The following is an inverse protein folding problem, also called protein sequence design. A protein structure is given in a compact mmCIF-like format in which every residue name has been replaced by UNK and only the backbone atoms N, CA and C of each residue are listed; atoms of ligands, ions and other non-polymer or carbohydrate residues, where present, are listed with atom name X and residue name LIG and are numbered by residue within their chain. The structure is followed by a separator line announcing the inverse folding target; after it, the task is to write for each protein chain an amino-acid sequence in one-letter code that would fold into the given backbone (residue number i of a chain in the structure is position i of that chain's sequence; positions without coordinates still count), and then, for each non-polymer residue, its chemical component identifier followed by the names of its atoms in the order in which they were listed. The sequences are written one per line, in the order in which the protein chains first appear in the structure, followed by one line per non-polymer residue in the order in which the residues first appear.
data_IF_702475882631
#
_entry.id   IF_702475882631
#
_cell.length_a   1.000
_cell.length_b   1.000
_cell.length_c   1.000
_cell.angle_alpha   90.00
_cell.angle_beta   90.00
_cell.angle_gamma   90.00
#
_symmetry.space_group_name_H-M   'P 1'
#
loop_
_entity.id
_entity.type
_entity.pdbx_description
1 polymer ?
#
# COMPACT_ATOMS: atom_id res chain seq x y z
N UNK A 1 6.41 5.31 -20.89
CA UNK A 1 6.11 6.56 -19.40
C UNK A 1 6.28 5.80 -17.96
N UNK A 2 6.87 6.56 -17.50
CA UNK A 2 7.83 5.90 -16.16
C UNK A 2 6.87 5.85 -15.16
N UNK A 3 6.08 4.87 -15.30
CA UNK A 3 5.40 4.41 -13.69
C UNK A 3 6.24 4.96 -12.64
N UNK A 4 6.81 6.10 -12.14
CA UNK A 4 7.18 6.42 -10.57
C UNK A 4 5.58 6.70 -9.92
N UNK A 5 5.59 4.83 -9.00
CA UNK A 5 4.34 4.89 -8.72
C UNK A 5 5.47 5.03 -7.19
N UNK A 6 5.13 6.13 -6.72
CA UNK A 6 5.58 6.37 -5.44
C UNK A 6 5.45 5.20 -4.51
N UNK A 7 6.32 4.51 -4.05
CA UNK A 7 6.30 4.01 -2.81
C UNK A 7 5.84 4.95 -1.71
N UNK A 8 4.04 5.43 -1.69
CA UNK A 8 3.87 5.09 -0.68
C UNK A 8 4.07 3.22 -0.35
N UNK A 9 4.81 3.03 0.59
CA UNK A 9 4.77 2.90 1.99
C UNK A 9 2.73 2.88 2.22
N UNK A 10 1.88 1.86 1.49
CA UNK A 10 0.84 2.09 2.81
C UNK A 10 1.73 0.87 3.27
N UNK A 11 1.76 1.58 4.85
CA UNK A 11 1.43 0.93 6.23
C UNK A 11 1.06 -0.59 5.92
N UNK A 12 1.73 -2.23 5.38
CA UNK A 12 1.13 -2.59 5.90
C UNK A 12 1.54 -2.75 7.35
N UNK A 13 0.35 -2.68 8.18
CA UNK A 13 0.30 -2.43 9.38
C UNK A 13 -0.33 -3.83 9.67
N UNK A 14 0.48 -4.55 9.68
CA UNK A 14 0.48 -6.45 9.80
C UNK A 14 -0.16 -5.77 11.41
N UNK A 15 -1.36 -5.71 11.53
CA UNK A 15 -1.38 -5.75 13.32
C UNK A 15 -1.20 -7.43 13.60
N UNK A 16 -0.33 -7.20 14.66
CA UNK A 16 0.64 -8.36 15.41
C UNK A 16 -0.59 -10.12 15.23
N UNK A 17 -0.68 -10.56 14.63
CA UNK A 17 -2.14 -11.38 14.73
C UNK A 17 -1.59 -12.33 15.21
N UNK A 18 -2.14 -12.49 16.60
CA UNK A 18 -1.39 -13.59 17.80
C UNK A 18 -2.39 -14.70 17.05
N UNK A 19 -2.14 -16.01 16.55
CA UNK A 19 -2.44 -17.09 16.40
C UNK A 19 -2.04 -17.96 17.48
N UNK A 20 -2.38 -19.25 17.53
CA UNK A 20 -2.45 -20.35 18.63
C UNK A 20 -1.17 -21.17 17.88
N UNK A 21 -0.07 -21.70 18.87
CA UNK A 21 0.81 -22.22 18.29
C UNK A 21 0.36 -23.45 18.04
N UNK A 22 0.40 -24.07 16.67
CA UNK A 22 0.17 -25.63 16.32
C UNK A 22 1.19 -26.41 16.47
N UNK A 23 1.82 -27.41 17.54
CA UNK A 23 3.16 -28.29 17.29
C UNK A 23 2.76 -29.66 15.99
N UNK A 24 2.82 -28.89 15.03
CA UNK A 24 2.67 -30.34 13.87
C UNK A 24 4.28 -30.74 13.84
N UNK A 25 4.30 -31.95 13.73
CA UNK A 25 5.32 -32.70 13.17
C UNK A 25 5.27 -33.78 12.01
N UNK A 26 6.22 -33.17 11.18
CA UNK A 26 6.20 -34.01 9.90
C UNK A 26 8.10 -33.66 9.23
N UNK A 27 8.46 -34.98 9.01
CA UNK A 27 9.57 -35.79 8.21
C UNK A 27 10.69 -34.31 7.55
N UNK A 28 11.59 -35.06 7.78
CA UNK A 28 13.18 -34.14 7.75
C UNK A 28 13.09 -34.52 6.25
N UNK A 29 12.63 -33.61 5.26
CA UNK A 29 14.16 -33.66 3.86
C UNK A 29 14.83 -33.32 3.81
N UNK A 30 16.18 -33.36 3.52
CA UNK A 30 17.26 -33.36 3.59
C UNK A 30 17.92 -31.98 3.31
N UNK A 31 18.09 -31.55 4.53
CA UNK A 31 18.20 -29.85 4.96
C UNK A 31 19.99 -29.76 3.99
N UNK A 32 19.79 -28.43 2.97
CA UNK A 32 21.18 -27.95 2.66
C UNK A 32 20.94 -26.84 3.77
N UNK A 33 21.85 -26.93 4.25
CA UNK A 33 22.37 -26.28 5.78
C UNK A 33 23.30 -24.79 4.84
N UNK A 34 23.37 -24.99 3.72
CA UNK A 34 24.52 -23.89 2.77
C UNK A 34 23.24 -22.94 2.24
N UNK A 35 22.20 -22.89 2.58
CA UNK A 35 21.05 -21.86 1.86
C UNK A 35 21.11 -20.89 2.93
N UNK A 36 20.59 -19.90 2.75
CA UNK A 36 19.99 -17.98 3.75
C UNK A 36 18.72 -18.49 3.89
N UNK A 37 17.96 -19.08 2.81
CA UNK A 37 16.41 -18.74 2.85
C UNK A 37 15.97 -20.42 2.49
N UNK A 38 15.68 -21.41 3.30
CA UNK A 38 15.10 -22.72 3.33
C UNK A 38 14.01 -23.20 2.96
N UNK A 39 13.56 -23.03 1.42
CA UNK A 39 11.54 -24.02 1.70
C UNK A 39 11.43 -25.19 2.42
N UNK A 40 10.40 -24.84 3.12
CA UNK A 40 9.44 -25.36 3.94
C UNK A 40 8.48 -25.65 3.42
N UNK A 41 8.00 -26.55 3.89
CA UNK A 41 6.23 -27.37 3.51
C UNK A 41 5.18 -27.01 4.75
N UNK A 42 4.34 -26.14 4.82
CA UNK A 42 3.24 -26.15 5.95
C UNK A 42 1.83 -26.56 5.42
N UNK A 43 1.28 -27.17 6.16
CA UNK A 43 0.36 -27.49 5.75
C UNK A 43 -1.15 -26.70 6.88
N UNK A 44 -0.97 -25.46 6.62
CA UNK A 44 -2.02 -24.48 7.43
C UNK A 44 -2.92 -23.77 6.30
N UNK A 45 -4.25 -23.85 6.49
CA UNK A 45 -5.43 -23.69 5.81
C UNK A 45 -5.05 -21.95 6.10
N UNK A 46 -4.78 -21.57 6.74
CA UNK A 46 -4.87 -19.98 6.91
C UNK A 46 -3.93 -18.73 5.95
N UNK A 47 -2.81 -19.46 5.43
CA UNK A 47 -2.63 -18.91 4.83
C UNK A 47 -2.57 -18.65 3.18
N UNK A 48 -3.60 -19.64 2.71
CA UNK A 48 -4.50 -19.74 2.12
C UNK A 48 -5.38 -18.53 1.47
N UNK A 49 -5.83 -17.97 2.82
CA UNK A 49 -7.23 -17.36 2.76
C UNK A 49 -6.28 -15.94 2.39
N UNK A 50 -5.29 -16.03 2.71
CA UNK A 50 -3.90 -14.70 3.04
C UNK A 50 -3.89 -14.57 1.19
N UNK A 51 -3.50 -15.60 0.93
CA UNK A 51 -2.95 -15.80 -0.54
C UNK A 51 -3.61 -15.23 -1.57
N UNK A 52 -5.27 -15.17 -1.28
CA UNK A 52 -6.42 -14.44 -2.29
C UNK A 52 -5.69 -13.73 -3.50
N UNK A 53 -4.82 -12.38 -3.09
CA UNK A 53 -4.35 -11.52 -3.68
C UNK A 53 -2.95 -11.73 -4.54
N UNK A 54 -2.24 -12.61 -3.64
CA UNK A 54 -0.98 -13.05 -4.67
C UNK A 54 -1.00 -13.67 -5.73
N UNK A 55 0.16 -13.32 -6.49
CA UNK A 55 0.24 -14.35 -7.77
C UNK A 55 1.75 -15.67 -7.80
N UNK A 56 1.45 -15.94 -6.60
CA UNK A 56 2.34 -16.82 -5.85
C UNK A 56 2.74 -16.73 -4.66
N UNK A 57 3.11 -17.43 -3.47
CA UNK A 57 4.10 -17.60 -2.32
C UNK A 57 4.73 -19.50 -2.42
N UNK A 58 5.31 -18.93 -1.11
CA UNK A 58 5.97 -19.94 -0.29
C UNK A 58 6.58 -19.86 0.96
N UNK A 59 6.56 -20.67 1.84
CA UNK A 59 6.79 -20.81 3.28
C UNK A 59 8.21 -20.95 3.01
N UNK A 60 8.92 -20.21 4.04
CA UNK A 60 10.40 -20.52 4.41
C UNK A 60 10.82 -20.63 5.83
N UNK A 61 11.84 -21.17 6.07
CA UNK A 61 12.56 -20.28 6.82
C UNK A 61 14.36 -19.74 6.70
N UNK A 62 14.28 -18.91 7.54
CA UNK A 62 15.51 -17.80 7.06
C UNK A 62 16.83 -17.80 8.25
N UNK A 63 18.05 -18.23 7.62
CA UNK A 63 19.22 -17.61 9.09
C UNK A 63 19.73 -16.12 8.63
N UNK A 64 18.85 -15.59 9.75
CA UNK A 64 19.19 -14.18 10.22
C UNK A 64 20.52 -13.50 10.16
N UNK A 65 21.42 -14.38 10.81
CA UNK A 65 22.55 -14.59 11.16
C UNK A 65 23.90 -14.47 9.99
N UNK A 66 23.61 -15.62 8.99
CA UNK A 66 23.83 -15.59 7.78
C UNK A 66 23.89 -14.58 6.73
N UNK A 67 22.59 -13.79 6.84
CA UNK A 67 22.09 -12.73 6.19
C UNK A 67 22.73 -11.58 6.26
N UNK A 68 23.00 -11.48 7.97
CA UNK A 68 23.24 -10.29 8.06
C UNK A 68 25.21 -10.23 8.17
N UNK A 69 25.74 -11.19 8.21
CA UNK A 69 27.05 -11.63 8.00
C UNK A 69 27.35 -10.89 6.59
N UNK A 70 26.43 -11.48 6.03
CA UNK A 70 26.92 -11.40 4.06
C UNK A 70 26.48 -9.92 3.54
N UNK A 71 25.03 -9.57 4.36
CA UNK A 71 25.02 -8.29 3.93
C UNK A 71 26.17 -7.11 4.72
N UNK A 72 26.63 -7.39 6.01
CA UNK A 72 27.55 -6.51 6.42
C UNK A 72 29.09 -6.77 5.87
N UNK A 73 29.25 -7.79 4.97
CA UNK A 73 30.58 -7.92 3.88
C UNK A 73 29.62 -7.14 2.59
N UNK A 74 28.64 -6.54 2.18
CA UNK A 74 28.33 -5.37 1.22
C UNK A 74 27.89 -6.84 0.39
N UNK A 75 27.51 -7.45 0.18
CA UNK A 75 27.31 -8.73 -0.34
C UNK A 75 26.28 -10.15 -0.41
N UNK A 76 24.91 -9.94 -0.51
CA UNK A 76 23.96 -11.11 0.14
C UNK A 76 23.67 -11.87 -1.38
N UNK A 77 23.31 -12.92 -1.47
CA UNK A 77 22.78 -13.96 -2.27
C UNK A 77 21.81 -14.59 -1.95
N UNK A 78 20.30 -13.97 -2.40
CA UNK A 78 19.27 -15.00 -1.92
C UNK A 78 18.42 -15.43 -3.01
N UNK A 79 17.98 -16.40 -2.66
CA UNK A 79 17.17 -17.36 -3.52
C UNK A 79 15.38 -16.96 -2.91
N UNK A 80 14.59 -16.65 -3.94
CA UNK A 80 13.46 -16.36 -3.80
C UNK A 80 12.57 -17.34 -4.77
N UNK A 81 11.45 -18.42 -4.51
CA UNK A 81 10.68 -18.63 -5.42
C UNK A 81 10.96 -19.68 -6.50
N UNK A 82 12.47 -19.76 -6.11
CA UNK A 82 13.19 -20.52 -7.51
C UNK A 82 14.46 -19.48 -8.01
N UNK A 83 14.84 -18.34 -8.14
CA UNK A 83 14.90 -17.08 -8.29
C UNK A 83 16.10 -17.12 -7.77
N UNK A 84 17.49 -17.08 -7.81
CA UNK A 84 18.32 -16.51 -7.24
C UNK A 84 18.88 -14.73 -7.66
N UNK A 85 19.16 -14.21 -6.60
CA UNK A 85 19.05 -12.34 -6.82
C UNK A 85 20.94 -12.63 -6.30
N UNK A 86 21.52 -11.71 -6.80
CA UNK A 86 22.98 -11.36 -6.10
C UNK A 86 23.01 -9.95 -5.91
N UNK A 87 22.91 -9.25 -4.52
CA UNK A 87 21.98 -8.23 -4.04
C UNK A 87 23.53 -7.57 -3.48
N UNK A 88 24.02 -6.11 -4.21
CA UNK A 88 25.01 -5.77 -3.88
C UNK A 88 24.56 -4.04 -2.57
N UNK A 89 24.72 -4.53 -1.47
CA UNK A 89 24.37 -3.50 0.12
C UNK A 89 25.01 -2.08 -0.66
N UNK A 90 24.25 -0.80 -0.68
CA UNK A 90 24.52 0.36 -0.65
C UNK A 90 24.36 0.90 0.33
N UNK A 91 23.57 0.68 1.12
CA UNK A 91 23.31 1.64 2.05
C UNK A 91 22.80 0.67 3.41
N UNK A 92 23.52 0.96 4.80
CA UNK A 92 23.06 0.09 6.06
C UNK A 92 22.78 1.05 6.79
N UNK A 93 21.51 0.70 7.28
CA UNK A 93 20.90 2.05 8.39
C UNK A 93 20.08 1.81 9.27
N UNK A 94 20.05 2.16 10.51
CA UNK A 94 19.60 1.64 11.75
C UNK A 94 18.79 2.62 11.89
N UNK A 95 17.56 2.00 12.80
CA UNK A 95 16.30 2.38 13.52
C UNK A 95 16.64 2.44 14.99
N UNK A 96 16.96 4.44 15.35
CA UNK A 96 16.97 4.52 16.65
C UNK A 96 16.26 4.22 17.92
N UNK A 97 16.74 3.56 18.92
CA UNK A 97 15.95 3.39 20.00
C UNK A 97 15.60 1.45 19.83
N UNK A 98 16.14 1.16 18.63
CA UNK A 98 15.71 -0.57 17.81
C UNK A 98 17.06 -1.30 17.76
N UNK A 99 17.22 -2.37 17.84
CA UNK A 99 17.76 -3.70 17.19
C UNK A 99 17.52 -3.99 16.03
N UNK A 100 17.18 -2.89 15.23
CA UNK A 100 16.58 -3.10 13.67
C UNK A 100 16.97 -2.37 12.91
N UNK A 101 17.90 -3.31 11.51
CA UNK A 101 18.82 -2.81 10.24
C UNK A 101 18.03 -2.39 8.87
N UNK A 102 18.26 -1.85 8.62
CA UNK A 102 17.77 -1.70 6.99
C UNK A 102 18.88 -1.50 6.21
N UNK A 103 18.69 -2.90 4.96
CA UNK A 103 19.95 -3.07 4.08
C UNK A 103 18.64 -2.57 2.87
N UNK A 104 19.92 -1.65 2.08
CA UNK A 104 19.20 -1.30 0.44
C UNK A 104 20.54 -1.71 -0.02
N UNK A 105 19.86 -2.57 -1.38
CA UNK A 105 21.20 -2.81 -2.65
C UNK A 105 20.83 -2.57 -4.11
N UNK A 106 21.52 -2.52 -4.64
CA UNK A 106 21.22 -3.21 -5.94
C UNK A 106 21.31 -4.75 -6.35
N UNK A 107 20.66 -4.87 -7.07
CA UNK A 107 20.95 -6.34 -7.99
C UNK A 107 21.95 -6.49 -9.29
N UNK A 108 22.65 -6.98 -9.04
CA UNK A 108 23.91 -7.20 -9.88
C UNK A 108 23.39 -8.06 -10.99
N UNK A 109 23.90 -7.04 -12.30
CA UNK A 109 23.18 -7.09 -13.58
C UNK A 109 21.96 -6.71 -13.48
N UNK A 110 20.80 -6.40 -13.28
CA UNK A 110 20.23 -5.57 -13.53
C UNK A 110 20.68 -3.84 -13.75
N UNK A 111 19.52 -3.27 -14.54
CA UNK A 111 19.73 -1.75 -14.59
C UNK A 111 19.03 -0.92 -13.26
N UNK A 112 17.58 -1.05 -12.93
CA UNK A 112 16.82 -0.74 -12.19
C UNK A 112 16.67 -1.81 -10.93
N UNK A 113 16.91 -2.96 -11.04
CA UNK A 113 16.62 -4.07 -9.76
C UNK A 113 17.61 -3.78 -8.47
N UNK A 114 16.77 -3.51 -7.26
CA UNK A 114 16.48 -2.80 -6.39
C UNK A 114 16.16 -3.95 -5.21
N UNK A 115 16.58 -3.96 -3.72
CA UNK A 115 16.22 -4.69 -2.44
C UNK A 115 16.27 -4.26 -1.26
N UNK A 116 15.43 -4.22 -0.84
CA UNK A 116 15.01 -3.25 0.69
C UNK A 116 14.69 -4.60 1.94
N UNK A 117 15.59 -4.77 2.59
CA UNK A 117 15.63 -5.83 3.50
C UNK A 117 15.42 -4.93 5.18
N UNK A 118 14.80 -5.29 5.84
CA UNK A 118 14.16 -5.11 7.10
C UNK A 118 14.49 -6.00 8.21
N UNK A 119 15.54 -6.37 9.08
CA UNK A 119 16.11 -7.46 9.86
C UNK A 119 15.75 -6.71 11.41
N UNK A 120 14.89 -7.08 12.33
CA UNK A 120 14.90 -7.05 13.63
C UNK A 120 15.06 -8.23 14.49
N UNK A 121 16.03 -8.46 15.10
CA UNK A 121 15.97 -9.99 15.91
C UNK A 121 16.41 -11.00 15.22
N UNK A 122 15.42 -11.73 14.89
CA UNK A 122 14.96 -13.49 14.15
C UNK A 122 14.25 -12.54 12.93
N UNK A 123 13.81 -11.63 13.00
CA UNK A 123 12.85 -11.13 12.25
C UNK A 123 12.81 -10.38 10.68
N UNK A 124 12.43 -11.13 9.48
CA UNK A 124 13.22 -10.57 8.10
C UNK A 124 11.85 -10.37 7.78
N UNK A 125 11.79 -8.77 6.92
CA UNK A 125 10.88 -8.31 6.32
C UNK A 125 11.74 -7.75 5.09
N UNK A 126 10.80 -7.20 3.74
CA UNK A 126 11.65 -6.65 3.15
C UNK A 126 10.91 -6.92 1.29
N UNK A 127 11.90 -6.40 0.71
CA UNK A 127 11.09 -6.66 -1.46
C UNK A 127 12.58 -7.24 -1.78
N UNK A 128 12.39 -7.88 -3.06
CA UNK A 128 13.52 -7.83 -4.02
C UNK A 128 12.43 -7.33 -5.59
N UNK A 129 12.82 -6.56 -6.06
CA UNK A 129 12.66 -6.00 -7.09
C UNK A 129 13.70 -6.25 -8.21
N UNK A 130 13.45 -7.25 -9.33
CA UNK A 130 14.62 -7.65 -10.60
C UNK A 130 14.63 -6.51 -10.93
N UNK A 131 13.67 -5.55 -11.38
CA UNK A 131 13.76 -4.59 -12.58
C UNK A 131 13.44 -5.41 -13.90
N UNK A 132 13.52 -4.40 -14.54
CA UNK A 132 13.57 -4.77 -16.24
C UNK A 132 14.41 -6.20 -17.02
N UNK A 133 13.81 -6.92 -17.07
CA UNK A 133 12.33 -7.04 -17.98
C UNK A 133 11.65 -7.45 -17.25
N UNK A 134 11.35 -8.46 -15.54
CA UNK A 134 10.74 -8.76 -15.27
C UNK A 134 9.79 -6.85 -14.04
N UNK A 135 8.61 -7.40 -14.37
CA UNK A 135 7.17 -6.54 -13.61
C UNK A 135 6.92 -7.22 -12.31
N UNK A 136 7.77 -7.64 -11.83
CA UNK A 136 7.53 -8.20 -10.29
C UNK A 136 8.01 -7.67 -9.04
N UNK A 137 7.51 -7.77 -7.76
CA UNK A 137 8.26 -7.33 -6.85
C UNK A 137 7.60 -9.24 -6.14
N UNK A 138 9.30 -9.93 -5.21
CA UNK A 138 8.85 -10.18 -4.23
C UNK A 138 9.04 -9.67 -3.19
N UNK A 139 7.67 -9.97 -2.15
CA UNK A 139 8.05 -9.46 -0.81
C UNK A 139 8.15 -10.22 0.21
N UNK A 140 8.69 -10.17 1.24
CA UNK A 140 8.95 -11.22 1.96
C UNK A 140 8.72 -10.51 3.65
N UNK A 141 7.62 -11.42 4.20
CA UNK A 141 7.13 -11.35 5.57
C UNK A 141 7.23 -12.31 6.45
N UNK A 142 7.60 -12.31 7.69
CA UNK A 142 7.17 -12.99 8.41
C UNK A 142 6.04 -13.56 10.01
N UNK A 143 5.53 -14.36 10.20
CA UNK A 143 4.61 -14.99 10.55
C UNK A 143 4.74 -15.72 11.97
N UNK A 144 4.18 -15.55 13.28
CA UNK A 144 3.97 -15.90 14.31
C UNK A 144 4.00 -17.58 14.12
N UNK A 145 4.27 -18.52 12.81
CA UNK A 145 4.37 -19.96 13.16
C UNK A 145 5.73 -19.71 13.35
N UNK A 146 6.40 -21.28 13.68
CA UNK A 146 7.83 -21.87 14.05
C UNK A 146 7.92 -22.94 13.20
N UNK A 147 8.98 -23.40 12.59
CA UNK A 147 9.15 -24.66 12.03
C UNK A 147 10.88 -24.60 12.74
N UNK A 148 10.72 -26.06 13.40
CA UNK A 148 11.94 -26.40 13.83
C UNK A 148 12.87 -25.47 14.94
N UNK A 149 11.99 -24.49 15.75
CA UNK A 149 12.28 -23.43 16.47
C UNK A 149 13.02 -22.23 15.47
N UNK A 150 12.77 -21.81 14.25
CA UNK A 150 13.05 -21.20 13.65
C UNK A 150 11.55 -20.34 12.93
N UNK A 151 11.80 -18.92 13.02
CA UNK A 151 10.42 -18.29 12.90
C UNK A 151 10.75 -18.46 11.05
N UNK A 152 8.94 -19.15 10.81
CA UNK A 152 8.52 -19.30 9.31
C UNK A 152 7.99 -17.65 8.71
N UNK A 153 8.63 -17.65 7.34
CA UNK A 153 7.97 -16.58 6.32
C UNK A 153 7.67 -16.75 5.60
N UNK A 154 7.23 -15.92 5.14
CA UNK A 154 5.97 -16.25 3.45
C UNK A 154 6.84 -15.23 2.31
N UNK A 155 7.44 -15.42 1.72
CA UNK A 155 7.93 -15.20 0.36
C UNK A 155 6.53 -15.06 -1.07
N UNK A 156 6.04 -14.11 -1.35
CA UNK A 156 4.50 -13.75 -2.17
C UNK A 156 5.15 -13.22 -3.23
N UNK A 157 4.84 -13.40 -4.55
CA UNK A 157 5.05 -12.43 -5.43
C UNK A 157 3.50 -11.30 -5.89
N UNK A 158 4.22 -10.36 -6.04
CA UNK A 158 2.97 -9.81 -6.70
C UNK A 158 3.51 -9.24 -8.33
N UNK A 159 2.48 -9.74 -9.12
CA UNK A 159 2.74 -9.54 -10.43
C UNK A 159 2.30 -7.96 -11.02
N UNK A 160 3.06 -6.73 -11.33
CA UNK A 160 2.28 -5.47 -11.38
C UNK A 160 1.72 -5.57 -12.84
N UNK A 161 2.05 -6.81 -13.32
CA UNK A 161 0.90 -6.48 -14.80
C UNK A 161 -0.61 -6.93 -14.78
N UNK A 162 -0.58 -8.05 -14.37
CA UNK A 162 -1.74 -8.77 -13.52
C UNK A 162 -2.03 -8.17 -12.49
N UNK A 163 -2.21 -7.16 -11.53
CA UNK A 163 -2.08 -5.74 -10.70
C UNK A 163 -3.06 -5.17 -11.56
N UNK A 164 -2.01 -4.66 -12.25
CA UNK A 164 -3.16 -3.02 -13.10
C UNK A 164 -4.19 -4.21 -13.47
N UNK A 165 -4.50 -5.37 -14.48
CA UNK A 165 -5.26 -6.17 -15.24
C UNK A 165 -6.69 -6.11 -14.21
N UNK A 166 -6.21 -6.32 -12.56
CA UNK A 166 -7.27 -6.98 -12.06
C UNK A 166 -7.88 -5.11 -11.55
N UNK A 167 -7.17 -4.15 -11.30
CA UNK A 167 -7.68 -2.74 -11.24
C UNK A 167 -8.60 -2.35 -11.88
N UNK A 168 -8.18 -2.53 -13.44
CA UNK A 168 -8.56 -2.38 -14.81
C UNK A 168 -10.48 -3.09 -14.94
N UNK A 169 -10.23 -3.81 -14.12
CA UNK A 169 -11.38 -4.95 -14.03
C UNK A 169 -12.52 -4.44 -13.08
N UNK A 170 -11.81 -3.76 -11.78
CA UNK A 170 -12.99 -3.63 -11.23
C UNK A 170 -13.59 -2.38 -11.53
N UNK A 171 -12.92 -1.22 -12.25
CA UNK A 171 -13.70 -0.33 -12.60
C UNK A 171 -12.96 1.26 -11.81
N UNK A 172 -13.73 2.39 -12.44
CA UNK A 172 -13.10 3.34 -11.33
C UNK A 172 -13.98 3.87 -10.47
N UNK A 173 -13.71 4.08 -9.11
CA UNK A 173 -14.16 4.88 -8.29
C UNK A 173 -15.32 6.05 -8.50
N UNK A 174 -16.65 6.25 -8.56
CA UNK A 174 -16.93 7.27 -9.32
C UNK A 174 -17.06 8.35 -7.89
N UNK A 175 -16.34 9.87 -7.90
CA UNK A 175 -16.45 10.71 -7.25
C UNK A 175 -17.40 10.96 -6.15
N UNK A 176 -17.50 11.41 -5.25
CA UNK A 176 -18.69 11.77 -4.42
C UNK A 176 -18.21 12.92 -3.24
N UNK A 177 -18.91 13.43 -2.37
CA UNK A 177 -18.48 14.44 -1.75
C UNK A 177 -20.08 14.76 -0.93
N UNK A 178 -19.96 15.05 0.46
CA UNK A 178 -21.03 15.93 1.35
C UNK A 178 -20.61 17.28 1.74
N UNK A 179 -21.64 17.80 1.61
CA UNK A 179 -21.95 19.04 2.26
C UNK A 179 -22.68 19.73 3.68
N UNK A 180 -22.32 19.60 4.43
CA UNK A 180 -22.38 19.86 6.06
C UNK A 180 -22.51 21.49 6.67
N UNK A 181 -23.90 21.80 6.55
CA UNK A 181 -23.68 23.11 6.97
C UNK A 181 -23.85 23.43 8.73
N UNK A 182 -22.94 23.55 9.26
CA UNK A 182 -22.94 23.63 10.85
C UNK A 182 -23.15 25.10 10.93
N UNK A 183 -23.02 26.35 10.52
CA UNK A 183 -23.76 27.44 10.53
C UNK A 183 -24.91 27.38 10.99
N UNK A 184 -25.66 28.85 11.64
CA UNK A 184 -26.87 28.82 11.86
C UNK A 184 -27.54 29.52 10.96
N UNK A 185 -27.55 29.57 9.98
CA UNK A 185 -27.85 30.13 8.84
C UNK A 185 -28.07 29.28 7.66
N UNK A 186 -28.89 29.67 6.70
CA UNK A 186 -29.15 29.29 5.44
C UNK A 186 -27.93 30.10 4.83
N UNK A 187 -27.65 28.59 4.13
CA UNK A 187 -26.06 29.20 3.32
C UNK A 187 -26.63 28.66 1.27
N UNK A 188 -26.09 29.39 0.48
CA UNK A 188 -26.32 29.17 -1.05
C UNK A 188 -24.95 28.64 -1.15
N UNK A 189 -24.52 27.39 -2.01
CA UNK A 189 -23.62 26.95 -2.28
C UNK A 189 -23.27 26.42 -3.64
N UNK A 190 -22.41 26.84 -4.83
CA UNK A 190 -21.96 26.48 -6.32
C UNK A 190 -20.74 25.58 -6.02
N UNK A 191 -20.86 24.31 -6.70
CA UNK A 191 -20.11 23.30 -6.60
C UNK A 191 -19.79 23.13 -8.12
N UNK A 192 -18.43 23.44 -8.39
CA UNK A 192 -17.78 23.07 -10.09
C UNK A 192 -16.51 22.37 -9.91
N UNK A 193 -16.70 21.14 -10.70
CA UNK A 193 -15.54 20.06 -10.86
C UNK A 193 -14.96 19.79 -12.56
N UNK A 194 -13.81 19.92 -11.89
CA UNK A 194 -12.80 20.29 -13.44
C UNK A 194 -12.02 18.53 -13.55
N UNK A 195 -12.12 17.99 -14.36
CA UNK A 195 -10.82 17.34 -15.07
C UNK A 195 -9.30 18.09 -15.00
N UNK A 196 -8.48 16.62 -15.05
CA UNK A 196 -6.88 16.87 -15.39
C UNK A 196 -6.68 17.60 -16.44
N UNK A 197 -7.73 17.68 -18.11
CA UNK A 197 -8.20 18.35 -19.11
C UNK A 197 -8.43 20.10 -18.81
N UNK A 198 -9.12 20.14 -17.10
CA UNK A 198 -9.96 21.45 -16.77
C UNK A 198 -10.97 21.19 -17.61
N UNK A 199 -11.73 20.69 -18.16
CA UNK A 199 -12.77 20.39 -18.59
C UNK A 199 -13.90 20.13 -17.12
N UNK A 200 -15.03 21.38 -17.51
CA UNK A 200 -16.34 21.13 -16.61
C UNK A 200 -16.58 19.62 -16.26
N UNK A 201 -16.52 18.66 -15.66
CA UNK A 201 -17.27 17.47 -15.42
C UNK A 201 -18.63 17.44 -14.72
N UNK A 202 -18.62 18.45 -13.86
CA UNK A 202 -19.74 18.34 -12.61
C UNK A 202 -20.14 19.81 -12.59
N UNK A 203 -21.36 20.44 -12.52
CA UNK A 203 -22.08 21.88 -11.90
C UNK A 203 -23.39 22.05 -10.90
N UNK A 204 -23.10 22.28 -9.79
CA UNK A 204 -24.67 22.11 -9.23
C UNK A 204 -24.36 22.88 -8.42
N UNK A 205 -25.31 23.47 -7.68
CA UNK A 205 -26.10 24.74 -6.58
C UNK A 205 -26.92 24.08 -6.06
N UNK A 206 -26.92 24.43 -4.66
CA UNK A 206 -27.69 23.76 -3.29
C UNK A 206 -27.99 24.81 -2.78
N UNK A 207 -28.91 24.98 -1.75
CA UNK A 207 -29.45 25.40 -0.51
C UNK A 207 -29.58 24.58 0.31
N UNK A 208 -28.49 25.13 1.74
CA UNK A 208 -28.04 24.33 3.02
C UNK A 208 -28.41 25.23 3.34
N UNK A 209 -29.83 24.31 4.96
CA UNK A 209 -30.21 24.79 5.77
C UNK A 209 -29.13 24.40 7.72
N UNK A 210 -28.97 25.32 8.29
CA UNK A 210 -28.26 24.83 9.77
C UNK A 210 -28.88 23.30 9.49
N UNK A 211 -28.10 22.68 9.82
CA UNK A 211 -27.54 21.11 10.80
C UNK A 211 -28.15 19.83 9.16
N UNK A 212 -28.19 20.90 8.02
CA UNK A 212 -28.49 19.78 6.77
C UNK A 212 -26.71 19.05 6.48
N UNK A 213 -27.32 18.18 5.99
CA UNK A 213 -26.10 17.19 5.50
C UNK A 213 -26.30 16.68 3.99
N UNK A 214 -26.24 17.01 3.14
CA UNK A 214 -26.28 16.93 1.84
C UNK A 214 -25.20 16.02 1.30
N UNK A 215 -25.94 15.09 0.49
CA UNK A 215 -24.49 14.15 -0.48
C UNK A 215 -24.90 14.32 -2.16
N UNK A 216 -23.51 14.09 -2.55
CA UNK A 216 -24.03 14.61 -3.87
C UNK A 216 -24.33 13.29 -4.85
N UNK A 217 -24.82 13.49 -5.82
CA UNK A 217 -24.99 12.52 -6.20
C UNK A 217 -23.60 11.19 -7.46
N UNK A 218 -23.34 10.34 -7.07
CA UNK A 218 -21.66 9.85 -7.75
C UNK A 218 -21.55 10.66 -9.25
N UNK A 219 -20.45 11.18 -9.12
CA UNK A 219 -19.83 11.69 -10.32
C UNK A 219 -18.42 10.83 -11.36
N UNK A 220 -19.17 10.05 -12.63
CA UNK A 220 -18.47 9.67 -12.86
C UNK A 220 -17.40 9.97 -13.43
N UNK A 221 -16.06 9.42 -13.53
CA UNK A 221 -14.61 9.91 -13.17
C UNK A 221 -13.73 8.89 -14.14
N UNK A 222 -12.47 9.25 -14.52
CA UNK A 222 -11.12 8.74 -15.29
C UNK A 222 -10.25 9.34 -13.68
N UNK A 223 -9.57 8.03 -13.56
CA UNK A 223 -8.08 7.95 -12.70
C UNK A 223 -8.01 9.14 -13.12
N UNK A 224 -7.73 10.01 -11.67
CA UNK A 224 -6.88 11.49 -11.60
C UNK A 224 -7.33 12.23 -10.56
N UNK A 225 -6.44 13.21 -10.30
CA UNK A 225 -6.83 14.20 -10.07
C UNK A 225 -7.78 15.53 -10.50
N UNK A 226 -9.20 15.98 -9.26
CA UNK A 226 -10.00 16.64 -9.83
C UNK A 226 -9.76 17.96 -8.88
N UNK A 227 -9.92 19.03 -9.69
CA UNK A 227 -10.29 20.53 -8.97
C UNK A 227 -12.06 21.25 -8.73
N UNK A 228 -12.37 21.00 -7.51
CA UNK A 228 -13.14 21.70 -6.82
C UNK A 228 -13.04 22.94 -6.96
N UNK A 229 -13.98 23.53 -7.51
CA UNK A 229 -14.08 24.97 -6.99
C UNK A 229 -15.41 25.46 -6.43
N UNK A 230 -15.36 26.48 -5.11
CA UNK A 230 -16.85 26.00 -4.46
C UNK A 230 -16.94 27.39 -4.10
N UNK A 231 -18.15 28.10 -4.24
CA UNK A 231 -18.48 29.31 -3.96
C UNK A 231 -19.54 29.21 -3.27
N UNK A 232 -19.25 30.10 -2.11
CA UNK A 232 -20.43 29.95 -0.71
C UNK A 232 -20.79 31.83 -1.11
N UNK A 233 -22.21 31.85 -0.96
CA UNK A 233 -23.01 32.68 -1.00
C UNK A 233 -22.48 34.06 -1.87
N UNK A 234 -22.04 33.53 -3.10
CA UNK A 234 -21.42 34.22 -4.47
C UNK A 234 -20.37 35.19 -3.57
N UNK A 235 -20.17 35.00 -2.64
CA UNK A 235 -19.11 36.07 -1.98
C UNK A 235 -17.84 35.42 -2.33
N UNK A 236 -17.48 34.36 -1.84
CA UNK A 236 -16.06 33.21 -1.20
C UNK A 236 -15.90 32.29 -1.91
N UNK A 237 -14.72 31.95 -2.61
CA UNK A 237 -14.65 30.88 -3.67
C UNK A 237 -13.24 30.63 -2.72
N UNK A 238 -13.48 29.57 -2.56
CA UNK A 238 -12.83 28.05 -2.34
C UNK A 238 -12.39 27.09 -3.66
N UNK A 239 -10.85 26.43 -3.55
CA UNK A 239 -10.36 25.16 -4.31
C UNK A 239 -9.88 24.07 -3.25
N UNK A 240 -10.51 23.29 -3.78
CA UNK A 240 -9.79 22.39 -2.97
C UNK A 240 -9.43 20.73 -4.60
N UNK A 241 -8.71 19.70 -4.06
CA UNK A 241 -8.36 18.95 -5.20
C UNK A 241 -8.58 17.22 -4.13
N UNK A 242 -9.16 16.20 -4.93
CA UNK A 242 -9.75 15.47 -5.07
C UNK A 242 -8.94 14.19 -5.50
N UNK A 243 -8.09 13.42 -5.34
CA UNK A 243 -7.98 11.88 -6.30
C UNK A 243 -8.92 11.08 -6.79
N UNK A 244 -9.38 10.75 -7.94
CA UNK A 244 -10.41 9.73 -8.27
C UNK A 244 -9.22 8.14 -8.53
N UNK A 245 -9.05 6.96 -8.06
CA UNK A 245 -8.93 5.92 -8.12
C UNK A 245 -10.05 4.99 -8.46
N UNK A 246 -8.91 3.39 -8.74
CA UNK A 246 -10.06 2.37 -8.81
C UNK A 246 -10.89 1.96 -7.32
N UNK A 247 -11.95 1.31 -8.09
CA UNK A 247 -12.59 0.84 -6.95
C UNK A 247 -12.25 -0.15 -6.22
N UNK A 248 -12.24 0.01 -5.37
CA UNK A 248 -11.87 -1.61 -4.15
C UNK A 248 -13.15 -1.65 -3.54
N UNK A 249 -13.35 -3.05 -2.31
CA UNK A 249 -14.18 -3.57 -1.81
C UNK A 249 -14.41 -2.61 -1.00
N UNK A 250 -13.86 -1.03 -0.39
CA UNK A 250 -14.32 -0.49 0.68
C UNK A 250 -14.38 1.17 -0.21
N UNK A 251 -14.29 1.58 -1.54
CA UNK A 251 -14.00 2.70 -2.44
C UNK A 251 -12.26 2.74 -2.21
N UNK A 252 -11.71 3.59 -2.80
CA UNK A 252 -10.90 4.51 -2.73
C UNK A 252 -10.68 5.65 -3.55
N UNK A 253 -11.43 5.80 -4.33
CA UNK A 253 -11.41 7.56 -4.69
C UNK A 253 -11.76 8.73 -3.46
N UNK A 254 -10.92 9.29 -3.11
CA UNK A 254 -10.92 10.18 -2.25
C UNK A 254 -12.18 10.84 -2.11
N UNK A 255 -13.28 10.90 -1.19
CA UNK A 255 -14.22 11.53 -0.89
C UNK A 255 -14.15 12.80 0.25
N UNK A 256 -15.03 14.25 -0.44
CA UNK A 256 -14.38 15.32 0.18
C UNK A 256 -15.85 15.46 0.78
N UNK A 257 -15.64 16.00 2.02
CA UNK A 257 -16.50 16.60 3.34
C UNK A 257 -16.17 18.01 3.24
N UNK A 258 -17.21 18.76 2.78
CA UNK A 258 -17.35 20.27 2.99
C UNK A 258 -18.38 20.81 4.23
N UNK A 259 -17.46 21.26 5.16
CA UNK A 259 -18.50 22.02 6.44
C UNK A 259 -18.46 23.94 6.11
N UNK A 260 -19.70 24.06 6.24
CA UNK A 260 -19.86 25.05 6.66
C UNK A 260 -19.88 25.59 8.20
N UNK A 261 -18.87 26.96 8.77
CA UNK A 261 -19.49 27.19 9.59
C UNK A 261 -19.23 28.40 10.32
N UNK A 262 -20.06 28.41 11.47
CA UNK A 262 -20.48 29.69 11.98
C UNK A 262 -19.05 30.67 12.51
N UNK A 263 -18.59 30.74 11.59
CA UNK A 263 -16.94 31.70 11.80
C UNK A 263 -16.58 32.78 10.58
N UNK A 264 -17.32 33.81 10.71
CA UNK A 264 -16.48 34.66 9.66
C UNK A 264 -15.25 34.59 9.11
N UNK A 265 -14.40 33.94 9.92
CA UNK A 265 -12.76 34.29 8.67
C UNK A 265 -12.63 33.38 8.56
N UNK A 266 -13.27 32.01 8.96
CA UNK A 266 -13.21 30.81 8.23
C UNK A 266 -14.43 30.24 8.15
N UNK A 267 -15.47 30.65 6.83
CA UNK A 267 -16.64 30.13 6.62
C UNK A 267 -16.57 28.58 5.96
N UNK A 268 -15.57 28.04 5.70
CA UNK A 268 -15.09 26.75 5.46
C UNK A 268 -14.43 25.85 5.81
N UNK A 269 -14.33 24.64 6.55
CA UNK A 269 -13.34 23.83 6.29
C UNK A 269 -13.59 22.51 5.96
N UNK A 270 -12.81 21.62 4.83
CA UNK A 270 -12.34 20.99 4.70
C UNK A 270 -11.90 19.14 5.12
N UNK A 271 -12.84 18.45 5.02
CA UNK A 271 -12.42 16.87 5.30
C UNK A 271 -12.01 15.90 4.18
N UNK A 272 -11.14 15.37 3.96
CA UNK A 272 -10.88 14.25 2.81
C UNK A 272 -10.90 12.92 3.55
N UNK A 273 -11.92 12.02 3.22
CA UNK A 273 -11.38 10.45 3.23
C UNK A 273 -10.86 9.58 2.49
N UNK A 274 -10.44 8.37 2.79
CA UNK A 274 -10.32 7.12 1.61
C UNK A 274 -11.01 6.12 2.20
N UNK A 275 -12.35 5.87 2.21
CA UNK A 275 -12.82 4.91 2.23
C UNK A 275 -13.00 3.71 2.16
#
# INVERSE_FOLDING_TARGET
MRFKILAAVMSILLGIVVFSAYSGSSNESTQDDKEIIQKIEINNSSFFELSKDWDGFETVTIDIDKLRKAADKGNVTIKVMGECFNIEIQEKSRLEGENAYFYTGRITGSKEGRSDLYVEGEYLGGSVEPGEPWNVTYNIVHTDERYNGKVVHIIFVQDWEKQRERLEKMGIDPLHFFLINSDSRNHLMSIEIFDFNNRSVFKESYTINPGDTISSPKINAELGQYRYEILLDNKFTFEQRVQADYAADVSSSETLYIYVNDDPEIPITFGIDVS
#
